data_IF_869856071061
#
_entry.id   IF_869856071061
#
_cell.length_a   1.000
_cell.length_b   1.000
_cell.length_c   1.000
_cell.angle_alpha   90.00
_cell.angle_beta   90.00
_cell.angle_gamma   90.00
#
_symmetry.space_group_name_H-M   'P 1'
#
loop_
_entity.id
_entity.type
_entity.pdbx_description
1 polymer ?
#
# COMPACT_ATOMS: atom_id res chain seq x y z
N UNK A 1 -14.40 3.90 0.27
CA UNK A 1 -13.45 2.83 -0.05
C UNK A 1 -12.58 2.91 -1.57
N UNK A 2 -12.74 4.32 -2.50
CA UNK A 2 -11.86 4.24 -3.37
C UNK A 2 -11.10 4.68 -3.05
N UNK A 3 -10.65 5.71 -1.82
CA UNK A 3 -9.63 6.42 -1.82
C UNK A 3 -8.42 5.67 -0.72
N UNK A 4 -9.01 4.54 -0.19
CA UNK A 4 -8.25 3.41 0.18
C UNK A 4 -7.92 2.55 -0.62
N UNK A 5 -8.46 1.94 -1.42
CA UNK A 5 -7.97 1.08 -2.92
C UNK A 5 -7.27 2.04 -3.61
N UNK A 6 -7.09 2.94 -3.65
CA UNK A 6 -6.20 4.01 -4.97
C UNK A 6 -4.58 4.05 -3.90
N UNK A 7 -4.61 4.49 -2.59
CA UNK A 7 -3.46 4.56 -2.01
C UNK A 7 -3.24 3.54 -1.57
N UNK A 8 -3.57 2.16 -1.28
CA UNK A 8 -2.78 1.02 -0.53
C UNK A 8 -2.27 0.93 -2.49
N UNK A 9 -2.85 0.81 -3.12
CA UNK A 9 -2.59 0.12 -4.29
C UNK A 9 -1.08 1.10 -4.77
N UNK A 10 -0.76 1.99 -4.97
CA UNK A 10 0.19 3.22 -4.87
C UNK A 10 1.10 3.02 -4.22
N UNK A 11 1.08 2.72 -2.89
CA UNK A 11 1.95 2.62 -2.01
C UNK A 11 2.89 0.61 -2.47
N UNK A 12 1.81 -0.04 -2.92
CA UNK A 12 2.45 -1.53 -3.31
C UNK A 12 3.07 -1.07 -4.80
N UNK A 13 2.94 -0.47 -5.26
CA UNK A 13 3.17 0.29 -6.38
C UNK A 13 4.61 0.89 -6.65
N UNK A 14 5.01 1.76 -5.25
CA UNK A 14 6.10 2.04 -4.65
C UNK A 14 6.78 0.94 -4.40
N UNK A 15 6.20 0.01 -3.79
CA UNK A 15 7.44 -1.50 -3.16
C UNK A 15 8.00 -2.10 -4.40
N UNK A 16 6.65 -2.18 -5.61
CA UNK A 16 7.45 -2.50 -6.77
C UNK A 16 7.98 -2.34 -7.94
N UNK A 17 8.57 -1.09 -8.03
CA UNK A 17 9.38 -0.35 -8.75
C UNK A 17 10.94 -0.42 -8.65
N UNK A 18 11.54 0.07 -10.17
CA UNK A 18 12.94 -0.38 -9.92
C UNK A 18 13.78 0.16 -8.90
N UNK A 19 14.56 -0.14 -8.40
CA UNK A 19 15.42 -0.24 -7.08
C UNK A 19 16.09 1.50 -6.92
N UNK A 20 16.00 2.03 -7.71
CA UNK A 20 16.52 3.94 -7.87
C UNK A 20 15.41 4.66 -7.53
N UNK A 21 14.12 4.55 -8.27
CA UNK A 21 12.27 5.09 -7.55
C UNK A 21 12.15 4.53 -6.53
N UNK A 22 12.19 3.52 -5.99
CA UNK A 22 11.66 2.62 -5.35
C UNK A 22 12.43 3.09 -4.16
N UNK A 23 13.73 3.32 -4.06
CA UNK A 23 14.63 3.67 -3.05
C UNK A 23 14.14 5.39 -2.48
N UNK A 24 13.71 6.03 -3.75
CA UNK A 24 13.21 7.63 -2.96
C UNK A 24 11.79 7.86 -2.89
N UNK A 25 10.90 7.39 -3.12
CA UNK A 25 9.20 7.47 -2.31
C UNK A 25 9.27 7.12 -1.10
N UNK A 26 9.93 5.29 -1.03
CA UNK A 26 9.52 4.84 0.07
C UNK A 26 10.57 5.58 1.15
N UNK A 27 11.88 6.27 0.83
CA UNK A 27 12.95 6.91 1.72
C UNK A 27 12.64 8.47 2.04
N UNK A 28 11.28 8.95 1.29
CA UNK A 28 10.56 9.95 1.29
C UNK A 28 9.87 9.79 2.63
N UNK A 29 9.06 9.03 2.61
CA UNK A 29 7.88 8.28 3.63
C UNK A 29 8.42 8.06 4.72
N UNK A 30 9.49 7.38 4.47
CA UNK A 30 10.42 7.01 5.70
C UNK A 30 10.94 8.17 6.56
N UNK A 31 11.41 9.04 6.06
CA UNK A 31 12.11 10.16 6.47
C UNK A 31 10.99 11.26 7.24
N UNK A 32 9.86 11.22 6.62
CA UNK A 32 8.70 11.56 7.39
C UNK A 32 7.89 11.07 8.74
N UNK A 33 8.37 9.93 8.72
CA UNK A 33 7.84 8.97 9.82
C UNK A 33 6.51 8.49 9.49
N UNK A 34 6.01 8.19 8.18
CA UNK A 34 5.09 7.36 7.40
C UNK A 34 4.94 5.82 7.78
N UNK A 35 4.04 5.24 7.92
CA UNK A 35 3.62 3.99 7.43
C UNK A 35 3.28 3.36 7.03
N UNK A 36 3.23 3.02 5.43
CA UNK A 36 2.08 2.28 4.43
C UNK A 36 1.91 1.36 5.06
N UNK A 37 0.60 0.58 4.28
CA UNK A 37 -0.06 -0.73 4.58
C UNK A 37 1.10 -2.09 4.74
N UNK A 38 2.00 -1.58 3.90
CA UNK A 38 2.91 -3.12 3.71
C UNK A 38 4.08 -3.43 5.10
N UNK A 39 4.54 -1.73 5.73
CA UNK A 39 5.07 -1.66 6.55
C UNK A 39 4.04 -2.13 7.72
N UNK A 40 3.20 -1.60 8.11
CA UNK A 40 2.16 -1.56 9.57
C UNK A 40 1.85 -3.34 9.64
N UNK A 41 1.55 -4.07 8.39
CA UNK A 41 1.31 -5.31 8.50
C UNK A 41 2.87 -6.14 8.82
N UNK A 42 4.40 -5.80 8.09
CA UNK A 42 4.75 -6.53 8.43
C UNK A 42 5.84 -5.98 10.39
N UNK A 43 5.41 -4.61 10.37
CA UNK A 43 5.44 -4.67 12.08
C UNK A 43 4.40 -5.50 13.08
N UNK A 44 2.92 -6.07 12.78
CA UNK A 44 1.75 -6.96 13.08
C UNK A 44 2.88 -7.85 13.12
N UNK A 45 3.17 -8.34 12.25
CA UNK A 45 3.67 -10.15 11.99
C UNK A 45 5.03 -10.63 12.39
N UNK A 46 5.67 -9.95 12.54
CA UNK A 46 7.55 -10.15 12.79
C UNK A 46 7.24 -10.48 14.19
N UNK A 47 8.55 -10.80 14.49
CA UNK A 47 8.64 -11.26 15.85
C UNK A 47 8.97 -10.27 16.97
N UNK A 48 8.75 -10.25 17.73
CA UNK A 48 9.08 -8.74 18.69
C UNK A 48 9.71 -7.80 18.69
N UNK A 49 11.18 -8.81 18.23
CA UNK A 49 12.53 -7.98 18.52
C UNK A 49 12.59 -7.02 17.33
N UNK A 50 12.36 -7.61 15.77
CA UNK A 50 11.45 -7.22 14.48
C UNK A 50 10.81 -5.69 14.60
N UNK A 51 9.73 -6.59 15.35
CA UNK A 51 8.45 -5.46 14.89
C UNK A 51 8.80 -3.96 16.20
N UNK A 52 9.42 -4.38 17.11
CA UNK A 52 10.25 -3.40 17.75
C UNK A 52 10.93 -2.60 17.24
N UNK A 53 12.15 -3.20 16.26
CA UNK A 53 13.18 -2.52 15.24
C UNK A 53 12.78 -1.36 14.42
N UNK A 54 11.36 -2.21 13.47
CA UNK A 54 10.65 -1.07 12.36
C UNK A 54 9.94 -0.62 12.83
N UNK A 55 9.26 -0.38 14.29
CA UNK A 55 8.58 0.61 14.81
C UNK A 55 9.75 1.81 15.34
N UNK A 56 10.74 1.95 15.33
CA UNK A 56 11.89 2.90 15.70
C UNK A 56 12.87 3.37 14.46
N UNK A 57 12.38 2.33 13.28
CA UNK A 57 12.73 3.06 12.28
C UNK A 57 12.03 4.22 11.37
N UNK A 58 10.80 3.65 11.87
CA UNK A 58 9.54 5.02 11.58
C UNK A 58 9.78 5.76 12.21
N UNK A 59 10.00 5.83 13.86
CA UNK A 59 9.71 6.71 14.41
C UNK A 59 10.94 8.21 14.68
N UNK A 60 11.91 7.48 13.85
CA UNK A 60 13.69 8.32 13.57
C UNK A 60 13.81 9.06 12.71
N UNK A 61 12.60 8.14 10.96
CA UNK A 61 13.26 8.05 9.81
C UNK A 61 14.40 7.51 9.48
N UNK A 62 14.58 6.59 9.55
CA UNK A 62 16.38 6.04 9.70
C UNK A 62 15.83 5.32 8.07
N UNK A 63 16.37 6.29 7.55
CA UNK A 63 15.97 5.47 5.60
C UNK A 63 17.35 5.33 5.36
N UNK A 64 18.64 4.85 6.11
CA UNK A 64 19.77 3.94 6.23
C UNK A 64 18.89 2.07 6.21
N UNK A 65 18.12 2.23 6.87
CA UNK A 65 17.06 0.81 7.18
C UNK A 65 16.42 0.62 6.21
N UNK A 66 16.28 1.26 5.03
CA UNK A 66 15.32 0.62 4.10
C UNK A 66 15.07 -0.60 3.69
N UNK A 67 16.63 -0.98 3.50
CA UNK A 67 16.57 -2.62 2.79
C UNK A 67 15.89 -3.65 3.60
N UNK A 68 16.06 -2.45 5.33
CA UNK A 68 16.10 -3.58 6.47
C UNK A 68 14.44 -3.64 6.08
N UNK A 69 13.86 -2.69 6.68
CA UNK A 69 12.62 -2.59 5.72
C UNK A 69 11.73 -3.54 4.79
N UNK A 70 12.59 -4.06 3.97
CA UNK A 70 11.93 -4.32 2.87
C UNK A 70 11.99 -5.69 2.46
N UNK A 71 12.86 -6.11 3.29
CA UNK A 71 13.31 -7.71 3.74
C UNK A 71 11.97 -8.41 4.67
N UNK A 72 11.72 -6.88 5.72
CA UNK A 72 10.69 -7.81 6.31
C UNK A 72 9.41 -7.23 6.15
N UNK A 73 9.13 -6.57 5.19
CA UNK A 73 8.03 -7.20 4.68
C UNK A 73 7.65 -7.81 3.70
N UNK A 74 8.82 -8.20 2.97
CA UNK A 74 8.86 -9.27 2.00
C UNK A 74 8.18 -10.74 2.84
N UNK A 75 9.31 -10.59 3.99
CA UNK A 75 9.43 -12.22 4.99
C UNK A 75 7.70 -12.05 5.70
N UNK A 76 6.93 -11.06 5.61
CA UNK A 76 5.64 -10.91 6.43
C UNK A 76 4.60 -11.03 4.72
N UNK A 77 5.16 -11.21 3.65
CA UNK A 77 3.99 -10.85 2.44
C UNK A 77 2.96 -9.83 3.01
N UNK A 78 3.73 -8.72 3.13
CA UNK A 78 2.92 -7.46 3.16
C UNK A 78 2.58 -6.79 2.05
N UNK A 79 3.04 -7.48 0.87
CA UNK A 79 2.91 -6.50 -0.48
C UNK A 79 1.73 -6.93 -0.76
N UNK A 80 1.56 -8.54 -0.69
CA UNK A 80 0.42 -9.41 -1.17
C UNK A 80 -0.94 -9.01 0.06
N UNK A 81 -0.43 -8.89 0.92
CA UNK A 81 -1.32 -8.33 1.90
C UNK A 81 -2.48 -7.54 1.83
N UNK A 82 -1.40 -6.15 1.28
CA UNK A 82 -1.76 -4.81 0.70
C UNK A 82 -2.42 -4.97 -0.38
N UNK A 83 -2.30 -5.49 -1.53
CA UNK A 83 -2.89 -5.85 -2.86
C UNK A 83 -4.40 -6.26 -2.49
N UNK A 84 -4.56 -7.16 -1.51
CA UNK A 84 -5.39 -8.23 -1.31
C UNK A 84 -6.90 -6.99 -0.60
N UNK A 85 -5.75 -6.38 0.38
CA UNK A 85 -6.76 -4.94 0.80
C UNK A 85 -7.31 -4.34 -0.07
N UNK A 86 -6.44 -3.92 -0.43
CA UNK A 86 -6.77 -2.54 -1.87
C UNK A 86 -8.18 -3.36 -2.88
N UNK A 87 -8.07 -4.55 -3.46
CA UNK A 87 -8.93 -5.18 -4.24
C UNK A 87 -10.01 -5.50 -3.53
N UNK A 88 -10.19 -5.62 -1.86
CA UNK A 88 -11.38 -5.70 -0.82
C UNK A 88 -11.95 -4.25 -1.28
N UNK A 89 -11.21 -3.43 -1.17
CA UNK A 89 -11.56 -1.72 -1.04
C UNK A 89 -12.12 -1.50 -2.09
N UNK A 90 -11.81 -2.00 -3.23
CA UNK A 90 -12.22 -1.75 -4.79
C UNK A 90 -13.70 -2.27 -4.60
N UNK A 91 -13.79 -3.69 -4.66
CA UNK A 91 -14.56 -4.16 -4.66
C UNK A 91 -15.92 -4.00 -3.62
N UNK A 92 -15.86 -3.10 -2.35
CA UNK A 92 -16.75 -2.52 -2.12
C UNK A 92 -17.21 -1.17 -2.68
N UNK A 93 -16.31 -0.38 -3.11
CA UNK A 93 -16.75 0.94 -3.87
C UNK A 93 -17.55 0.37 -4.64
N UNK A 94 -17.59 -0.28 -5.99
CA UNK A 94 -17.91 -1.12 -6.88
C UNK A 94 -19.95 -1.55 -6.31
N UNK A 95 -19.50 -2.62 -5.41
CA UNK A 95 -21.07 -2.72 -4.84
C UNK A 95 -21.72 -1.83 -3.89
N UNK A 96 -21.29 -0.51 -3.66
CA UNK A 96 -22.01 0.92 -3.62
C UNK A 96 -22.20 1.61 -4.21
N UNK A 97 -22.26 1.35 -5.23
CA UNK A 97 -22.87 1.65 -6.68
C UNK A 97 -24.05 1.03 -7.42
N UNK A 98 -24.09 -0.24 -6.75
CA UNK A 98 -24.54 -1.16 -7.80
C UNK A 98 -26.02 -1.29 -8.00
N UNK A 99 -26.61 -0.74 -7.26
CA UNK A 99 -28.06 -0.27 -7.40
C UNK A 99 -28.17 0.81 -7.98
N UNK A 100 -27.30 1.66 -8.64
CA UNK A 100 -27.75 3.02 -9.36
C UNK A 100 -28.30 2.45 -11.05
N UNK A 101 -28.73 3.00 -11.54
CA UNK A 101 -29.61 3.12 -12.55
C UNK A 101 -27.98 3.27 -13.75
N UNK A 102 -28.12 2.57 -14.88
CA UNK A 102 -27.07 2.44 -15.49
C UNK A 102 -27.00 3.71 -16.42
N UNK A 103 -25.35 4.64 -16.71
CA UNK A 103 -25.48 6.08 -17.07
C UNK A 103 -23.97 6.12 -17.34
N UNK A 104 -23.44 7.23 -18.24
CA UNK A 104 -22.21 7.52 -18.14
C UNK A 104 -21.62 8.15 -17.00
N UNK A 105 -22.13 8.35 -16.11
CA UNK A 105 -21.60 9.09 -14.77
C UNK A 105 -21.05 7.63 -13.79
N UNK A 106 -22.36 6.51 -13.97
CA UNK A 106 -22.06 5.26 -13.08
C UNK A 106 -21.15 3.90 -13.66
N UNK A 107 -21.05 4.66 -15.22
CA UNK A 107 -19.76 4.10 -15.97
C UNK A 107 -18.52 4.30 -15.99
N UNK A 108 -18.37 5.93 -15.64
CA UNK A 108 -17.46 6.52 -15.28
C UNK A 108 -16.71 6.33 -13.52
N UNK A 109 -17.58 5.84 -12.79
CA UNK A 109 -17.51 5.56 -11.66
C UNK A 109 -16.68 4.01 -11.26
N UNK A 110 -16.92 3.52 -11.95
CA UNK A 110 -16.67 2.00 -12.40
C UNK A 110 -15.48 2.23 -12.86
N UNK A 111 -15.04 2.88 -14.04
CA UNK A 111 -13.80 2.89 -14.58
C UNK A 111 -12.46 3.85 -13.35
N UNK A 112 -13.41 4.38 -12.17
CA UNK A 112 -11.95 4.45 -11.52
C UNK A 112 -11.76 3.75 -10.34
N UNK A 113 -13.04 2.85 -10.04
CA UNK A 113 -12.62 1.34 -9.26
C UNK A 113 -12.05 0.34 -9.97
N UNK A 114 -11.98 0.47 -11.07
CA UNK A 114 -11.36 -0.74 -12.09
C UNK A 114 -9.53 0.02 -11.92
N UNK A 115 -9.72 1.17 -12.18
CA UNK A 115 -8.38 2.05 -11.99
C UNK A 115 -7.85 2.19 -10.80
N UNK A 116 -7.78 2.18 -9.87
CA UNK A 116 -7.31 2.25 -8.70
C UNK A 116 -6.37 1.36 -8.32
N UNK A 117 -7.29 -0.09 -9.01
CA UNK A 117 -6.44 -1.31 -8.63
C UNK A 117 -5.36 -1.94 -9.75
N UNK A 118 -5.77 -1.70 -10.60
CA UNK A 118 -5.22 -1.98 -12.28
C UNK A 118 -3.80 -1.04 -12.80
N UNK A 119 -3.69 -0.51 -11.94
CA UNK A 119 -1.97 0.63 -12.61
C UNK A 119 -0.88 -0.17 -12.69
N UNK A 120 -0.63 -0.40 -14.07
CA UNK A 120 1.26 -0.48 -14.05
C UNK A 120 1.23 1.24 -14.34
N UNK A 121 3.02 1.46 -13.66
CA UNK A 121 3.31 2.67 -13.74
C UNK A 121 4.01 2.71 -15.56
#
# INVERSE_FOLDING_TARGET
>A
DLGFAFQIADDVLDYSADAGVLGKNLGDDLAEGKATLPLIHAIAHSPPETAARLRAIVENGDVQALDEVMRAINATGGLDYSRDRALAFASRAEASIAGLAGNAYVDALRGLVAYAVSRDR
#
